data_IF_050578498764
#
_entry.id   IF_050578498764
#
_cell.length_a   1.000
_cell.length_b   1.000
_cell.length_c   1.000
_cell.angle_alpha   90.00
_cell.angle_beta   90.00
_cell.angle_gamma   90.00
#
_symmetry.space_group_name_H-M   'P 1'
#
loop_
_entity.id
_entity.type
_entity.pdbx_description
1 polymer ?
#
# COMPACT_ATOMS: atom_id res chain seq x y z
N UNK A 1 43.80 0.24 10.47
CA UNK A 1 42.43 -0.68 11.27
C UNK A 1 41.05 0.32 10.13
N UNK A 2 40.93 -0.24 9.03
CA UNK A 2 40.45 -1.48 8.38
C UNK A 2 38.99 -1.62 8.65
N UNK A 3 38.24 -0.68 7.46
CA UNK A 3 36.73 -1.02 6.66
C UNK A 3 36.05 -2.04 7.21
N UNK A 4 34.99 -1.76 7.95
CA UNK A 4 33.53 -3.31 7.66
C UNK A 4 32.43 -2.92 8.45
N UNK A 5 31.49 -2.31 8.04
CA UNK A 5 30.77 -3.04 7.03
C UNK A 5 29.40 -2.52 7.51
N UNK A 6 28.49 -1.83 7.02
CA UNK A 6 26.82 -1.54 6.75
C UNK A 6 26.39 -2.58 6.11
N UNK A 7 26.19 -3.18 6.50
CA UNK A 7 25.13 -3.84 5.77
C UNK A 7 23.65 -4.99 6.56
N UNK A 8 22.41 -4.13 5.95
CA UNK A 8 21.58 -4.95 5.66
C UNK A 8 20.29 -5.55 6.57
N UNK A 9 18.96 -5.46 6.82
CA UNK A 9 18.09 -6.82 6.28
C UNK A 9 17.99 -7.75 7.50
N UNK A 10 16.83 -7.76 8.52
CA UNK A 10 16.39 -8.19 8.72
C UNK A 10 14.83 -8.87 7.78
N UNK A 11 14.53 -9.28 6.62
CA UNK A 11 14.18 -9.85 5.88
C UNK A 11 13.74 -10.93 5.84
N UNK A 12 12.16 -10.85 7.10
CA UNK A 12 11.30 -11.57 6.61
C UNK A 12 11.25 -13.11 6.13
N UNK A 13 9.99 -13.94 6.72
CA UNK A 13 9.65 -15.58 6.63
C UNK A 13 10.35 -16.57 6.87
N UNK A 14 9.87 -17.06 7.96
CA UNK A 14 9.25 -18.71 8.36
C UNK A 14 9.11 -18.53 9.63
N UNK A 15 7.68 -18.79 10.32
CA UNK A 15 7.33 -20.26 10.06
C UNK A 15 5.62 -20.20 10.39
N UNK A 16 5.32 -20.62 9.44
CA UNK A 16 3.70 -21.46 9.33
C UNK A 16 4.17 -22.73 9.58
N UNK A 17 3.99 -23.93 10.41
CA UNK A 17 3.38 -24.87 9.69
C UNK A 17 3.14 -26.30 11.55
N UNK A 18 2.44 -26.04 12.57
CA UNK A 18 1.51 -27.00 12.96
C UNK A 18 2.35 -28.29 13.43
N UNK A 19 2.10 -28.37 14.38
CA UNK A 19 1.82 -29.71 15.56
C UNK A 19 1.24 -29.61 16.52
N UNK A 20 0.13 -29.52 16.59
CA UNK A 20 -0.64 -29.77 17.93
C UNK A 20 -1.06 -31.24 17.95
N UNK A 21 -0.34 -32.32 18.49
CA UNK A 21 -0.82 -33.48 19.39
C UNK A 21 -2.21 -33.52 19.55
N UNK A 22 -3.27 -34.01 18.86
CA UNK A 22 -4.78 -34.41 18.74
C UNK A 22 -4.79 -35.45 19.97
N UNK A 23 -4.66 -35.64 21.33
CA UNK A 23 -4.61 -36.86 22.07
C UNK A 23 -6.68 -37.10 21.67
N UNK A 24 -6.94 -38.64 21.64
CA UNK A 24 -8.02 -38.90 21.13
C UNK A 24 -9.19 -38.78 22.03
N UNK A 25 -10.35 -38.38 21.65
CA UNK A 25 -11.60 -38.80 22.65
C UNK A 25 -12.82 -38.30 21.19
N UNK A 26 -13.92 -39.08 21.01
CA UNK A 26 -15.24 -39.56 20.90
C UNK A 26 -15.99 -37.88 20.40
N UNK A 27 -16.54 -38.15 19.02
CA UNK A 27 -18.16 -38.60 18.46
C UNK A 27 -18.61 -37.96 18.50
N UNK A 28 -19.32 -37.39 17.18
CA UNK A 28 -20.30 -37.25 17.08
C UNK A 28 -21.63 -36.15 16.83
N UNK A 29 -21.76 -35.57 16.31
CA UNK A 29 -23.00 -34.47 15.93
C UNK A 29 -22.74 -33.86 14.58
N UNK A 30 -23.66 -33.54 14.29
CA UNK A 30 -24.07 -33.00 12.66
C UNK A 30 -23.79 -31.67 12.79
N UNK A 31 -23.67 -31.53 11.15
CA UNK A 31 -23.72 -29.72 10.62
C UNK A 31 -23.83 -28.68 11.08
N UNK A 32 -22.97 -27.83 10.79
CA UNK A 32 -23.16 -26.48 10.50
C UNK A 32 -22.29 -25.84 9.62
N UNK A 33 -22.65 -25.28 8.45
CA UNK A 33 -22.13 -24.12 7.42
C UNK A 33 -21.43 -22.86 8.26
N UNK A 34 -20.04 -22.68 8.55
CA UNK A 34 -20.04 -21.47 7.87
C UNK A 34 -18.36 -21.74 6.89
N UNK A 35 -18.70 -21.04 5.87
CA UNK A 35 -17.33 -20.73 5.09
C UNK A 35 -16.50 -19.60 6.11
N UNK A 36 -15.43 -19.97 6.74
CA UNK A 36 -14.44 -19.32 7.12
C UNK A 36 -13.91 -17.91 6.19
N UNK A 37 -14.65 -17.58 5.12
CA UNK A 37 -14.27 -16.10 4.48
C UNK A 37 -13.06 -15.22 5.61
N UNK A 38 -11.97 -15.82 5.53
CA UNK A 38 -10.94 -14.77 6.87
C UNK A 38 -11.57 -13.36 5.51
N UNK A 39 -11.77 -12.30 5.55
CA UNK A 39 -11.73 -11.12 5.20
C UNK A 39 -10.45 -10.84 6.09
N UNK A 40 -9.17 -10.88 5.12
CA UNK A 40 -7.63 -10.07 5.09
C UNK A 40 -8.67 -8.81 5.81
N UNK A 41 -8.34 -8.67 7.39
CA UNK A 41 -8.32 -7.44 7.68
C UNK A 41 -7.09 -6.82 7.53
N UNK A 42 -7.16 -5.69 6.30
CA UNK A 42 -6.08 -4.91 5.34
C UNK A 42 -5.78 -4.29 6.35
N UNK A 43 -4.31 -4.53 6.98
CA UNK A 43 -3.60 -4.18 7.74
C UNK A 43 -3.52 -2.54 7.63
N UNK A 44 -3.32 -1.73 8.80
CA UNK A 44 -3.35 -0.36 8.65
C UNK A 44 -1.92 -0.04 8.22
N UNK A 45 -1.06 -0.42 7.96
CA UNK A 45 0.57 -1.07 7.76
C UNK A 45 0.45 -1.13 6.08
N UNK A 46 -0.22 -1.54 5.47
CA UNK A 46 -0.42 -2.64 4.13
C UNK A 46 0.40 -1.59 2.85
N UNK A 47 0.24 -0.38 2.95
CA UNK A 47 1.42 0.79 1.90
C UNK A 47 2.12 1.60 3.10
N UNK A 48 2.36 1.66 4.23
CA UNK A 48 2.97 2.93 4.74
C UNK A 48 4.40 3.29 3.90
N UNK A 49 5.04 2.90 3.68
CA UNK A 49 6.05 2.37 3.30
C UNK A 49 6.41 3.53 1.73
N UNK A 50 5.60 3.03 0.92
CA UNK A 50 4.97 3.26 -0.30
C UNK A 50 4.25 4.97 0.07
N UNK A 51 3.33 4.79 0.85
CA UNK A 51 2.87 6.66 0.82
C UNK A 51 4.12 7.38 1.49
N UNK A 52 5.09 7.01 2.01
CA UNK A 52 6.07 7.66 2.78
C UNK A 52 7.35 7.81 1.31
N UNK A 53 7.22 7.31 0.92
CA UNK A 53 8.43 6.93 -0.72
C UNK A 53 7.46 7.91 -1.44
N UNK A 54 6.34 8.04 -1.55
CA UNK A 54 5.42 8.66 -2.63
C UNK A 54 5.57 10.29 -2.03
N UNK A 55 5.53 11.10 -0.66
CA UNK A 55 5.10 11.88 -0.09
C UNK A 55 6.39 12.81 -0.48
N UNK A 56 7.75 11.42 0.01
CA UNK A 56 9.14 12.27 -0.56
C UNK A 56 9.00 12.49 -1.74
N UNK A 57 8.88 12.23 -2.74
CA UNK A 57 9.23 12.10 -4.83
C UNK A 57 8.12 13.43 -5.34
N UNK A 58 7.02 12.49 -4.50
CA UNK A 58 5.96 13.56 -5.31
C UNK A 58 5.18 13.94 -4.47
N UNK A 59 5.38 14.55 -3.35
CA UNK A 59 4.33 15.83 -2.48
C UNK A 59 4.89 16.69 -3.63
N UNK A 60 5.25 17.77 -4.32
CA UNK A 60 5.53 18.77 -4.32
C UNK A 60 4.69 18.98 -6.18
N UNK A 61 4.37 17.78 -6.83
CA UNK A 61 3.77 17.76 -7.90
C UNK A 61 2.12 17.87 -7.82
N UNK A 62 1.86 17.15 -6.52
CA UNK A 62 0.57 17.08 -5.83
C UNK A 62 -0.40 17.57 -5.65
N UNK A 63 0.52 18.53 -4.36
CA UNK A 63 -0.09 19.22 -3.06
C UNK A 63 -1.07 20.10 -4.20
N UNK A 64 -1.98 21.07 -3.51
CA UNK A 64 -2.80 21.72 -3.58
C UNK A 64 -2.30 23.14 -3.92
N UNK A 65 -3.65 24.45 -4.84
CA UNK A 65 -2.55 25.31 -4.80
C UNK A 65 -1.25 25.74 -5.72
N UNK A 66 -0.53 24.52 -5.90
CA UNK A 66 0.79 25.02 -6.76
C UNK A 66 0.75 24.65 -8.18
N UNK A 67 1.17 25.56 -9.33
CA UNK A 67 1.28 24.68 -10.45
C UNK A 67 0.54 23.27 -10.59
N UNK A 68 0.33 22.86 -11.72
CA UNK A 68 0.47 21.28 -12.39
C UNK A 68 1.95 21.07 -13.55
N UNK A 69 2.76 21.00 -13.11
CA UNK A 69 4.23 20.65 -13.81
C UNK A 69 4.38 19.21 -13.58
N UNK A 70 5.46 18.75 -14.68
CA UNK A 70 5.53 17.39 -14.65
C UNK A 70 6.26 17.16 -13.64
N UNK A 71 5.81 15.63 -13.56
CA UNK A 71 6.73 14.89 -12.07
C UNK A 71 8.37 14.65 -12.92
N UNK A 72 9.26 14.39 -11.59
CA UNK A 72 10.54 14.43 -11.86
C UNK A 72 10.75 12.54 -12.15
N UNK A 73 11.53 12.16 -12.23
CA UNK A 73 12.17 10.70 -12.81
C UNK A 73 11.71 9.48 -11.51
N UNK A 74 12.51 10.25 -10.51
CA UNK A 74 12.31 9.77 -9.17
C UNK A 74 11.38 9.81 -8.38
N UNK A 75 10.29 10.32 -8.74
CA UNK A 75 8.41 11.11 -8.51
C UNK A 75 7.80 9.19 -9.40
N UNK A 76 8.14 9.49 -10.26
CA UNK A 76 7.64 8.03 -11.78
C UNK A 76 8.42 6.97 -11.01
N UNK A 77 9.37 6.77 -10.64
CA UNK A 77 10.04 5.45 -10.52
C UNK A 77 8.99 5.08 -8.71
N UNK A 78 8.83 5.84 -8.22
CA UNK A 78 8.11 5.69 -6.51
C UNK A 78 6.76 5.53 -7.25
N UNK A 79 5.97 5.86 -8.04
CA UNK A 79 4.89 5.77 -8.48
C UNK A 79 4.67 4.51 -9.28
N UNK A 80 5.34 3.79 -10.11
CA UNK A 80 5.56 2.53 -10.31
C UNK A 80 6.15 1.44 -9.70
N UNK A 81 6.43 1.41 -8.16
CA UNK A 81 7.13 0.97 -7.15
C UNK A 81 5.44 0.81 -6.19
N UNK A 82 4.81 1.35 -6.20
CA UNK A 82 3.58 1.12 -5.11
C UNK A 82 2.76 0.22 -5.11
N UNK A 83 2.09 -0.32 -4.15
CA UNK A 83 0.51 -1.18 -4.12
C UNK A 83 -0.75 0.25 -4.40
N UNK A 84 -0.92 0.06 -5.43
CA UNK A 84 -2.15 1.10 -6.27
C UNK A 84 -3.11 1.02 -5.47
N UNK A 85 -3.66 -0.16 -5.21
CA UNK A 85 -5.02 -0.28 -4.72
C UNK A 85 -4.85 0.53 -2.90
N UNK A 86 -3.79 0.34 -1.96
CA UNK A 86 -3.44 0.28 -0.98
C UNK A 86 -3.76 2.10 -0.92
N UNK A 87 -2.35 2.34 -1.66
CA UNK A 87 -2.24 4.12 -1.81
C UNK A 87 -3.37 4.76 -2.45
N UNK A 88 -4.62 4.49 -3.25
CA UNK A 88 -5.76 4.66 -3.61
C UNK A 88 -6.56 5.36 -2.33
N UNK A 89 -6.85 3.91 -1.38
CA UNK A 89 -7.32 4.22 -0.17
C UNK A 89 -7.07 5.34 0.71
N UNK A 90 -5.51 5.25 0.82
CA UNK A 90 -5.22 5.98 1.90
C UNK A 90 -5.02 7.71 1.28
N UNK A 91 -4.82 8.24 -0.02
CA UNK A 91 -4.95 9.21 -0.88
C UNK A 91 -6.69 10.21 -0.19
N UNK A 92 -7.41 8.71 0.17
CA UNK A 92 -9.26 9.60 0.48
C UNK A 92 -9.33 9.77 1.78
N UNK A 93 -7.81 9.67 2.90
CA UNK A 93 -7.58 9.93 4.16
C UNK A 93 -7.88 11.47 4.46
N UNK A 94 -9.00 11.66 5.33
CA UNK A 94 -8.94 13.23 6.05
C UNK A 94 -7.80 13.79 6.59
N UNK A 95 -7.35 14.74 6.07
CA UNK A 95 -5.71 15.44 6.55
C UNK A 95 -4.90 15.31 5.34
N UNK A 96 -5.25 14.14 4.43
CA UNK A 96 -4.41 13.71 3.32
C UNK A 96 -4.59 14.43 2.15
N UNK A 97 -6.17 14.39 1.67
CA UNK A 97 -7.06 14.18 0.79
C UNK A 97 -7.34 16.38 0.64
N UNK A 98 -7.10 17.06 2.46
CA UNK A 98 -7.16 18.03 2.40
C UNK A 98 -5.68 19.34 1.60
N UNK A 99 -4.92 18.22 1.59
CA UNK A 99 -3.39 18.72 1.28
C UNK A 99 -3.19 18.63 -0.29
N UNK A 100 -3.43 17.31 -1.04
CA UNK A 100 -3.26 17.03 -2.28
C UNK A 100 -4.74 17.30 -3.27
N UNK A 101 -4.55 17.49 -4.21
CA UNK A 101 -5.29 17.78 -5.85
C UNK A 101 -4.94 16.18 -5.89
N UNK A 102 -6.75 15.41 -6.62
CA UNK A 102 -6.43 14.27 -6.87
C UNK A 102 -6.38 14.37 -8.24
N UNK A 103 -6.51 15.28 -9.15
CA UNK A 103 -6.43 15.74 -10.53
C UNK A 103 -5.28 15.99 -10.78
N UNK A 104 -4.39 16.67 -9.97
CA UNK A 104 -2.90 16.28 -10.08
C UNK A 104 -1.86 15.13 -9.92
N UNK A 105 -2.93 14.07 -9.17
CA UNK A 105 -2.63 12.44 -8.94
C UNK A 105 -2.59 11.33 -10.14
N UNK A 106 -3.91 11.96 -10.78
CA UNK A 106 -4.30 11.34 -12.02
C UNK A 106 -3.37 11.80 -13.14
N UNK A 107 -3.21 13.18 -13.18
CA UNK A 107 -1.68 13.72 -14.15
C UNK A 107 -0.43 13.10 -13.82
N UNK A 108 0.34 13.25 -12.52
CA UNK A 108 1.29 12.31 -12.24
C UNK A 108 1.41 10.59 -13.12
N UNK A 109 0.34 9.89 -12.48
CA UNK A 109 0.21 8.56 -12.75
C UNK A 109 0.12 8.55 -14.45
N UNK A 110 -0.89 9.65 -15.10
CA UNK A 110 -0.74 9.44 -16.34
C UNK A 110 0.76 9.80 -16.78
N UNK A 111 1.56 10.64 -16.56
CA UNK A 111 2.69 11.13 -17.42
C UNK A 111 3.41 9.86 -16.71
N UNK A 112 4.14 9.27 -15.71
CA UNK A 112 4.86 8.16 -15.46
C UNK A 112 4.60 6.98 -16.21
N UNK A 113 3.12 6.75 -16.57
CA UNK A 113 3.03 5.03 -17.59
C UNK A 113 1.82 4.47 -16.58
N UNK A 114 1.10 5.06 -15.27
CA UNK A 114 0.74 4.25 -14.40
C UNK A 114 -0.96 4.56 -14.45
N UNK A 115 -1.76 3.23 -14.97
CA UNK A 115 -2.76 3.14 -14.84
C UNK A 115 -3.58 3.11 -13.42
N UNK A 116 -4.27 4.15 -12.68
CA UNK A 116 -4.97 4.14 -11.11
C UNK A 116 -6.48 4.00 -11.62
N UNK A 117 -6.91 3.36 -10.79
CA UNK A 117 -8.16 3.30 -10.63
C UNK A 117 -9.22 5.04 -10.88
N UNK A 118 -10.30 5.11 -11.89
CA UNK A 118 -10.74 6.16 -11.36
C UNK A 118 -11.15 7.27 -10.16
N UNK A 119 -11.81 5.73 -9.74
CA UNK A 119 -12.44 5.61 -7.89
C UNK A 119 -11.02 6.30 -7.13
N UNK A 120 -9.96 6.48 -7.37
CA UNK A 120 -8.90 6.14 -6.35
C UNK A 120 -8.88 7.51 -5.30
N UNK A 121 -8.91 7.79 -4.16
CA UNK A 121 -8.72 8.61 -3.30
C UNK A 121 -10.25 9.27 -3.33
N UNK A 122 -11.36 8.30 -3.34
CA UNK A 122 -12.84 8.74 -3.64
C UNK A 122 -12.91 9.66 -4.23
N UNK A 123 -12.37 9.72 -5.60
CA UNK A 123 -12.65 10.76 -6.72
C UNK A 123 -13.82 10.13 -7.38
N UNK A 124 -14.52 11.24 -7.96
CA UNK A 124 -15.41 10.43 -9.50
C UNK A 124 -14.85 11.18 -10.39
N UNK A 125 -13.89 10.53 -11.21
CA UNK A 125 -12.90 11.16 -12.45
C UNK A 125 -14.29 10.66 -13.97
#
# INVERSE_FOLDING_TARGET
TTRATIHIHETHTAQHRRKGNTSKMSQLARASLTAMGGAAVADPAGCQDDVVALNEACYKYVQKGAPTVPPSQECCDAVKSVDVPCVCSYLGSPGVRDNISMEKVFYVSQQCGVSIPGNCGGSKV
#
